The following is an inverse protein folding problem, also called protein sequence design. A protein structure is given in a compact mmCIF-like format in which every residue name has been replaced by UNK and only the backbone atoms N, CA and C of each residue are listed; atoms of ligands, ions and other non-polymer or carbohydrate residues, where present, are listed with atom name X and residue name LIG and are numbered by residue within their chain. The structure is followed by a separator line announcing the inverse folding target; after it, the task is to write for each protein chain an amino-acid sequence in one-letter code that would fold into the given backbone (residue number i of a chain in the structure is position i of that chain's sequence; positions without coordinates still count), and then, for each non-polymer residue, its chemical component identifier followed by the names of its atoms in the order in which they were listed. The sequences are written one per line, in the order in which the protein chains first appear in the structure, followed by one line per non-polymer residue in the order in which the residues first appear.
data_IF_284535934693
#
_entry.id   IF_284535934693
#
_cell.length_a   1.000
_cell.length_b   1.000
_cell.length_c   1.000
_cell.angle_alpha   90.00
_cell.angle_beta   90.00
_cell.angle_gamma   90.00
#
_symmetry.space_group_name_H-M   'P 1'
#
loop_
_entity.id
_entity.type
_entity.pdbx_description
1 polymer ?
#
# COMPACT_ATOMS: atom_id res chain seq x y z
N UNK A 1 -48.28 29.89 -17.37
CA UNK A 1 -48.34 29.00 -16.02
C UNK A 1 -48.67 27.41 -17.45
N UNK A 2 -47.06 27.16 -18.09
CA UNK A 2 -46.81 25.79 -18.59
C UNK A 2 -46.87 24.62 -17.51
N UNK A 3 -47.48 23.56 -17.94
CA UNK A 3 -47.23 22.17 -16.91
C UNK A 3 -46.14 21.96 -17.32
N UNK A 4 -45.28 21.65 -16.04
CA UNK A 4 -43.43 20.71 -15.73
C UNK A 4 -44.16 19.10 -15.86
N UNK A 5 -44.68 18.51 -17.04
CA UNK A 5 -44.59 16.94 -17.03
C UNK A 5 -43.31 16.68 -16.11
N UNK A 6 -43.66 16.16 -14.98
CA UNK A 6 -42.59 15.05 -14.26
C UNK A 6 -41.48 14.59 -14.59
N UNK A 7 -40.23 15.61 -14.52
CA UNK A 7 -38.77 15.23 -14.24
C UNK A 7 -38.65 15.14 -12.89
N UNK A 8 -38.30 13.85 -12.94
CA UNK A 8 -37.82 13.90 -11.55
C UNK A 8 -36.64 14.75 -10.73
N UNK A 9 -37.62 15.48 -9.60
CA UNK A 9 -36.67 16.30 -9.14
C UNK A 9 -35.82 15.39 -8.01
N UNK A 10 -34.74 14.71 -7.85
CA UNK A 10 -34.65 13.60 -7.14
C UNK A 10 -34.08 14.22 -5.95
N UNK A 11 -34.22 13.62 -4.88
CA UNK A 11 -34.34 14.05 -3.69
C UNK A 11 -32.83 14.45 -3.08
N UNK A 12 -32.48 15.48 -3.00
CA UNK A 12 -30.50 16.21 -2.27
C UNK A 12 -30.35 17.34 -3.66
N UNK A 13 -31.07 17.59 -5.07
CA UNK A 13 -31.06 18.73 -5.72
C UNK A 13 -31.39 20.19 -5.00
N UNK A 14 -30.48 20.88 -5.30
CA UNK A 14 -30.30 22.01 -4.57
C UNK A 14 -30.28 23.28 -5.59
N UNK A 15 -30.31 24.42 -5.47
CA UNK A 15 -29.86 25.46 -6.50
C UNK A 15 -29.17 26.58 -5.71
N UNK A 16 -28.17 26.62 -6.04
CA UNK A 16 -27.02 27.55 -5.72
C UNK A 16 -26.60 28.55 -6.44
N UNK A 17 -26.26 29.87 -6.20
CA UNK A 17 -25.74 30.62 -7.35
C UNK A 17 -26.33 30.79 -8.58
N UNK A 18 -27.88 30.29 -8.91
CA UNK A 18 -28.39 30.52 -9.82
C UNK A 18 -27.99 29.15 -10.91
N UNK A 19 -27.50 28.12 -10.16
CA UNK A 19 -27.04 26.72 -10.53
C UNK A 19 -27.77 25.72 -10.39
N UNK A 20 -29.01 24.87 -10.70
CA UNK A 20 -29.41 23.77 -10.47
C UNK A 20 -28.53 22.76 -10.50
N UNK A 21 -27.71 22.15 -9.04
CA UNK A 21 -27.35 21.47 -8.43
C UNK A 21 -27.95 20.01 -8.90
N UNK A 22 -28.10 18.79 -9.66
CA UNK A 22 -28.92 17.69 -10.03
C UNK A 22 -27.47 16.92 -9.41
N UNK A 23 -27.95 16.07 -8.42
CA UNK A 23 -27.89 15.32 -8.15
C UNK A 23 -27.80 13.47 -9.01
N UNK A 24 -26.66 12.84 -9.18
CA UNK A 24 -26.49 11.88 -10.03
C UNK A 24 -27.93 10.92 -9.68
N UNK A 25 -28.66 10.32 -10.14
CA UNK A 25 -29.80 9.05 -10.29
C UNK A 25 -28.66 7.57 -9.85
N UNK A 26 -29.03 7.75 -8.44
CA UNK A 26 -28.41 6.58 -7.87
C UNK A 26 -29.24 5.37 -8.10
N UNK A 27 -29.03 4.63 -8.96
CA UNK A 27 -29.67 3.21 -8.53
C UNK A 27 -30.00 2.67 -7.09
N UNK A 28 -30.62 2.35 -6.55
CA UNK A 28 -31.06 1.76 -5.24
C UNK A 28 -29.97 0.38 -5.46
N UNK A 29 -30.74 -0.17 -6.10
CA UNK A 29 -29.28 -1.42 -5.82
C UNK A 29 -27.70 -1.17 -6.37
N UNK A 30 -27.69 0.10 -6.69
CA UNK A 30 -26.02 0.22 -6.94
C UNK A 30 -25.09 0.65 -6.05
N UNK A 31 -24.35 -0.11 -5.76
CA UNK A 31 -23.31 0.25 -4.64
C UNK A 31 -22.54 1.27 -5.11
N UNK A 32 -22.70 2.30 -4.26
CA UNK A 32 -21.88 3.46 -4.63
C UNK A 32 -20.24 3.23 -4.37
N UNK A 33 -19.36 3.61 -5.07
CA UNK A 33 -17.90 3.58 -5.03
C UNK A 33 -17.42 4.41 -3.64
N UNK A 34 -16.60 3.68 -3.11
CA UNK A 34 -15.55 4.72 -2.15
C UNK A 34 -15.37 5.65 -2.34
N UNK A 35 -14.56 5.40 -3.94
CA UNK A 35 -13.75 6.46 -4.51
C UNK A 35 -13.86 6.08 -5.81
N UNK A 36 -13.95 6.80 -7.07
CA UNK A 36 -13.95 6.92 -8.33
C UNK A 36 -12.88 8.32 -8.65
N UNK A 37 -11.51 7.89 -9.03
CA UNK A 37 -10.85 9.59 -8.85
C UNK A 37 -9.43 9.17 -10.09
N UNK A 38 -9.46 10.23 -11.18
CA UNK A 38 -8.12 10.42 -11.37
C UNK A 38 -6.79 10.91 -10.36
N UNK A 39 -5.62 9.99 -10.61
CA UNK A 39 -4.43 10.36 -9.77
C UNK A 39 -3.87 11.35 -10.38
N UNK A 40 -3.63 12.28 -9.95
CA UNK A 40 -2.87 13.45 -10.10
C UNK A 40 -1.26 13.55 -9.74
N UNK A 41 -0.44 12.54 -9.67
CA UNK A 41 0.96 12.12 -9.47
C UNK A 41 0.91 10.32 -9.73
N UNK A 42 0.08 10.23 -11.02
CA UNK A 42 0.40 8.38 -11.09
C UNK A 42 2.05 7.76 -10.80
N UNK A 43 2.77 8.11 -11.38
CA UNK A 43 4.24 7.54 -10.92
C UNK A 43 4.70 7.85 -9.45
N UNK A 44 4.52 8.54 -8.80
CA UNK A 44 4.30 8.54 -7.32
C UNK A 44 3.45 7.23 -6.62
N UNK A 45 1.82 7.62 -7.00
CA UNK A 45 1.33 6.60 -6.53
C UNK A 45 1.72 4.78 -7.17
N UNK A 46 2.40 5.05 -7.89
CA UNK A 46 2.79 3.81 -8.68
C UNK A 46 4.08 3.09 -7.62
N UNK A 47 4.42 3.88 -8.02
CA UNK A 47 5.89 3.88 -6.66
C UNK A 47 5.62 3.24 -5.18
N UNK A 48 4.61 3.92 -4.62
CA UNK A 48 4.00 3.63 -3.53
C UNK A 48 3.52 2.22 -3.55
N UNK A 49 2.76 1.53 -4.70
CA UNK A 49 1.81 0.13 -4.72
C UNK A 49 2.79 -0.56 -5.25
N UNK A 50 3.86 -0.69 -5.87
CA UNK A 50 5.47 -1.06 -6.31
C UNK A 50 6.47 -1.44 -4.74
N UNK A 51 6.44 -0.45 -3.77
CA UNK A 51 6.97 -0.49 -2.62
C UNK A 51 6.07 -1.17 -1.78
N UNK A 52 4.92 -1.08 -1.49
CA UNK A 52 4.12 -1.80 -0.62
C UNK A 52 4.05 -2.99 -1.32
N UNK A 53 4.41 -3.32 -2.87
CA UNK A 53 4.15 -5.17 -3.11
C UNK A 53 5.51 -5.52 -2.83
N UNK A 54 6.65 -4.84 -3.20
CA UNK A 54 8.23 -5.21 -2.54
C UNK A 54 7.77 -5.46 -1.53
N UNK A 55 7.73 -5.47 -0.26
CA UNK A 55 7.46 -5.56 1.14
C UNK A 55 6.96 -7.00 1.35
N UNK A 56 5.50 -6.87 0.59
CA UNK A 56 4.44 -8.09 0.98
C UNK A 56 4.83 -8.94 0.46
N UNK A 57 5.98 -8.89 -0.61
CA UNK A 57 6.68 -10.33 -0.81
C UNK A 57 8.04 -10.05 -0.55
N UNK A 58 8.65 -9.47 0.26
CA UNK A 58 9.78 -10.24 0.90
C UNK A 58 10.07 -11.15 1.73
N UNK A 59 10.98 -12.02 1.20
CA UNK A 59 11.42 -13.20 1.90
C UNK A 59 12.70 -13.62 1.81
N UNK A 60 13.62 -13.92 3.09
CA UNK A 60 15.00 -14.14 2.31
C UNK A 60 14.90 -16.13 1.63
N UNK A 61 15.00 -16.37 0.59
CA UNK A 61 15.11 -17.57 0.09
C UNK A 61 14.32 -18.40 -0.36
N UNK A 62 12.97 -17.72 -0.68
CA UNK A 62 11.66 -18.65 -0.83
C UNK A 62 11.18 -17.92 -1.92
N UNK A 63 11.05 -18.22 -2.98
CA UNK A 63 9.89 -17.66 -4.46
C UNK A 63 8.73 -19.02 -4.14
N UNK A 64 8.08 -18.32 -3.87
CA UNK A 64 6.43 -18.40 -3.74
C UNK A 64 5.47 -17.90 -4.48
N UNK A 65 4.46 -18.63 -5.53
CA UNK A 65 3.73 -18.12 -6.24
C UNK A 65 2.43 -17.28 -5.86
N UNK A 66 2.51 -16.86 -4.22
CA UNK A 66 1.26 -16.01 -3.89
C UNK A 66 1.30 -14.78 -3.58
N UNK A 67 0.23 -14.38 -4.20
CA UNK A 67 -0.02 -12.57 -3.98
C UNK A 67 -0.03 -12.71 -2.47
N UNK A 68 -0.01 -11.32 -1.94
CA UNK A 68 -0.62 -11.06 -0.05
C UNK A 68 -1.39 -9.78 -0.97
N UNK A 69 -2.78 -10.21 -0.22
CA UNK A 69 -3.86 -9.37 -0.66
C UNK A 69 -3.73 -8.04 0.40
N UNK A 70 -3.66 -6.53 0.27
CA UNK A 70 -3.65 -5.31 0.88
C UNK A 70 -4.68 -5.52 0.43
N UNK A 71 -5.21 -5.16 2.60
CA UNK A 71 -6.68 -3.77 2.58
C UNK A 71 -6.41 -2.52 2.05
N UNK A 72 -7.13 -2.31 2.03
CA UNK A 72 -7.37 -0.64 1.54
C UNK A 72 -8.77 -0.25 1.83
N UNK A 73 -8.09 1.32 2.88
CA UNK A 73 -9.68 1.74 3.53
C UNK A 73 -9.42 3.26 3.15
N UNK A 74 -10.86 3.80 2.78
CA UNK A 74 -10.95 4.96 2.40
C UNK A 74 -11.08 5.80 3.45
N UNK A 75 -10.97 7.02 3.72
CA UNK A 75 -11.30 8.06 4.74
C UNK A 75 -11.67 9.31 4.03
N UNK A 76 -12.40 10.05 4.57
CA UNK A 76 -12.53 11.50 3.90
C UNK A 76 -11.04 11.93 3.70
N UNK A 77 -10.08 11.48 4.28
CA UNK A 77 -8.50 12.48 4.63
C UNK A 77 -7.86 11.50 3.61
N UNK A 78 -7.86 10.48 2.88
CA UNK A 78 -6.69 9.38 2.82
C UNK A 78 -7.16 8.16 2.19
N UNK A 79 -5.92 7.76 1.33
CA UNK A 79 -6.26 6.15 0.87
C UNK A 79 -5.57 5.56 1.33
N UNK A 80 -5.42 4.40 2.41
CA UNK A 80 -4.40 3.44 2.99
C UNK A 80 -4.45 2.55 2.49
N UNK A 81 -3.25 1.53 1.64
CA UNK A 81 -2.92 0.23 1.44
C UNK A 81 -1.80 -0.82 2.51
N UNK A 82 -2.95 -1.13 2.66
CA UNK A 82 -1.72 -2.09 4.02
C UNK A 82 -2.22 -3.37 3.93
N UNK A 83 -0.25 -3.89 4.53
CA UNK A 83 -0.60 -5.62 4.86
C UNK A 83 0.39 -6.16 5.82
N UNK A 84 0.31 -7.19 5.60
CA UNK A 84 1.42 -8.28 6.51
C UNK A 84 2.23 -8.94 4.87
N UNK A 85 3.40 -8.95 5.19
CA UNK A 85 4.55 -9.84 4.62
C UNK A 85 4.13 -11.11 4.49
N UNK A 86 3.99 -12.01 3.79
CA UNK A 86 4.42 -13.81 3.56
C UNK A 86 4.01 -14.39 4.60
N UNK A 87 5.08 -13.75 5.48
CA UNK A 87 5.78 -14.56 6.75
C UNK A 87 5.08 -13.88 8.29
N UNK A 88 4.06 -12.83 7.76
CA UNK A 88 3.87 -11.68 9.24
C UNK A 88 4.83 -11.55 9.95
N UNK A 89 6.19 -11.34 9.25
CA UNK A 89 7.56 -10.52 9.93
C UNK A 89 7.44 -8.88 9.70
N UNK A 90 6.93 -8.50 8.48
CA UNK A 90 6.79 -7.32 8.23
C UNK A 90 5.56 -6.91 8.20
N UNK A 91 4.98 -5.82 8.50
CA UNK A 91 3.92 -5.06 7.99
C UNK A 91 4.61 -3.24 7.56
N UNK A 92 3.65 -3.54 6.22
CA UNK A 92 3.60 -2.06 5.96
C UNK A 92 2.16 -1.59 5.58
N UNK A 93 1.95 -0.18 5.67
CA UNK A 93 0.60 0.64 5.58
C UNK A 93 1.34 2.07 4.36
N UNK A 94 1.02 1.90 3.49
CA UNK A 94 1.00 3.00 2.18
C UNK A 94 -0.18 3.93 2.44
N UNK A 95 0.13 5.56 2.85
CA UNK A 95 -0.89 6.04 3.37
C UNK A 95 -0.62 7.76 2.02
N UNK A 96 -1.95 7.48 0.91
CA UNK A 96 -1.86 8.55 0.27
C UNK A 96 -3.34 9.66 -0.07
N UNK A 97 -2.40 10.81 0.54
CA UNK A 97 -3.57 12.05 0.91
C UNK A 97 -4.77 12.28 -0.28
N UNK A 98 -5.43 12.79 -0.05
CA UNK A 98 -6.62 13.35 -0.76
C UNK A 98 -6.35 14.11 -1.29
N UNK A 99 -5.04 15.12 -1.31
CA UNK A 99 -4.49 15.79 -2.16
C UNK A 99 -4.15 15.37 -3.69
N UNK A 100 -3.93 13.82 -4.00
CA UNK A 100 -3.48 13.04 -4.82
C UNK A 100 -4.46 12.85 -6.03
N UNK A 101 -5.93 12.70 -5.43
CA UNK A 101 -7.00 12.72 -5.89
C UNK A 101 -7.66 13.54 -6.76
N UNK A 102 -8.04 13.55 -8.28
CA UNK A 102 -8.19 14.58 -8.13
C UNK A 102 -9.99 14.72 -8.09
N UNK A 103 -10.79 13.98 -7.79
CA UNK A 103 -11.89 13.79 -7.77
C UNK A 103 -11.95 13.38 -6.05
N UNK A 104 -13.09 14.31 -5.18
CA UNK A 104 -13.35 13.82 -3.80
C UNK A 104 -13.78 12.63 -3.60
N UNK A 105 -13.39 11.92 -2.08
CA UNK A 105 -14.12 10.85 -1.95
C UNK A 105 -15.00 10.38 -1.59
N UNK A 106 -16.12 9.95 -1.79
CA UNK A 106 -17.89 9.38 -1.78
C UNK A 106 -18.33 9.07 -0.39
N UNK A 107 -17.19 8.12 0.13
CA UNK A 107 -17.69 7.74 1.42
C UNK A 107 -16.46 6.92 1.46
N UNK A 108 -16.19 6.69 3.05
CA UNK A 108 -15.38 5.57 3.94
C UNK A 108 -15.99 4.48 3.69
N UNK A 109 -15.07 3.79 3.50
CA UNK A 109 -15.00 1.84 3.51
C UNK A 109 -13.94 1.20 3.49
N UNK A 110 -13.84 -0.04 3.49
CA UNK A 110 -12.58 -1.03 3.90
C UNK A 110 -13.15 -1.69 2.13
N UNK A 111 -12.15 -2.21 1.54
CA UNK A 111 -12.37 -3.05 1.18
C UNK A 111 -10.73 -4.43 1.06
N UNK A 112 -10.44 -5.29 0.49
CA UNK A 112 -9.66 -6.08 0.39
C UNK A 112 -9.20 -7.24 -0.87
N UNK A 113 -8.08 -6.79 -1.57
CA UNK A 113 -7.85 -7.00 -3.05
C UNK A 113 -6.79 -8.05 -3.75
N UNK A 114 -6.55 -8.70 -4.26
CA UNK A 114 -5.57 -9.27 -4.32
C UNK A 114 -4.87 -8.92 -5.73
N UNK A 115 -3.81 -8.23 -5.55
CA UNK A 115 -2.20 -7.92 -6.10
C UNK A 115 -1.85 -8.42 -7.51
N UNK A 116 -3.03 -8.81 -8.16
CA UNK A 116 -2.43 -9.98 -9.81
C UNK A 116 -1.27 -10.16 -9.80
N UNK A 117 -0.27 -11.11 -10.17
CA UNK A 117 0.81 -10.69 -10.81
C UNK A 117 0.46 -10.19 -12.25
N UNK A 118 -0.53 -9.81 -12.83
CA UNK A 118 -0.30 -9.35 -14.62
C UNK A 118 -0.37 -7.90 -14.32
N UNK A 119 -0.96 -7.64 -12.93
CA UNK A 119 -1.12 -5.82 -12.73
C UNK A 119 0.32 -5.16 -12.08
N UNK A 120 1.25 -6.31 -11.60
CA UNK A 120 2.41 -5.63 -10.74
C UNK A 120 3.28 -5.74 -11.89
N UNK A 121 3.63 -6.52 -13.07
CA UNK A 121 4.18 -6.68 -13.70
C UNK A 121 3.81 -5.72 -15.11
N UNK A 122 2.45 -5.31 -15.00
CA UNK A 122 2.11 -4.03 -15.80
C UNK A 122 2.54 -2.99 -15.35
N UNK A 123 2.15 -2.76 -13.87
CA UNK A 123 2.59 -1.41 -13.27
C UNK A 123 4.30 -1.51 -13.52
N UNK A 124 5.29 -2.32 -13.65
CA UNK A 124 6.97 -2.13 -13.57
C UNK A 124 7.31 -2.79 -14.35
N UNK A 125 6.41 -3.01 -15.42
CA UNK A 125 6.86 -2.64 -17.28
C UNK A 125 7.08 -0.86 -17.61
N UNK A 126 6.20 -0.29 -17.24
CA UNK A 126 6.56 1.18 -17.43
C UNK A 126 6.91 2.09 -16.87
N UNK A 127 8.04 2.72 -17.40
CA UNK A 127 8.83 3.80 -16.85
C UNK A 127 8.38 4.80 -16.41
N UNK A 128 6.98 5.45 -17.60
CA UNK A 128 6.31 6.74 -17.16
C UNK A 128 4.74 6.23 -17.18
N UNK A 129 3.92 6.92 -16.50
CA UNK A 129 2.47 6.77 -16.31
C UNK A 129 1.68 7.79 -16.64
N UNK A 130 1.40 7.81 -17.73
CA UNK A 130 0.49 9.57 -17.82
C UNK A 130 -1.01 9.92 -17.43
N UNK A 131 -1.05 8.30 -17.30
CA UNK A 131 -2.84 8.83 -16.69
C UNK A 131 -3.25 7.16 -15.92
N UNK A 132 -3.48 7.43 -14.84
CA UNK A 132 -4.04 6.28 -13.71
C UNK A 132 -5.36 7.02 -13.31
N UNK A 133 -6.47 5.84 -13.39
CA UNK A 133 -7.60 5.73 -12.88
C UNK A 133 -7.73 4.78 -11.46
N UNK A 134 -8.16 5.19 -10.71
CA UNK A 134 -8.37 4.42 -9.75
C UNK A 134 -10.02 4.10 -8.77
N UNK A 135 -10.34 3.17 -9.07
CA UNK A 135 -12.10 2.72 -8.74
C UNK A 135 -11.90 2.03 -7.88
N UNK A 136 -12.59 2.12 -6.30
CA UNK A 136 -12.69 1.47 -5.38
C UNK A 136 -14.08 1.45 -4.41
N UNK A 137 -14.49 0.02 -4.91
CA UNK A 137 -15.84 -0.31 -4.12
C UNK A 137 -16.16 -1.57 -2.94
N UNK A 138 -16.69 -1.76 -2.51
CA UNK A 138 -17.03 -2.64 -1.69
C UNK A 138 -16.75 -4.58 -2.03
N UNK A 139 -16.60 -4.39 -3.09
CA UNK A 139 -16.29 -5.73 -4.07
C UNK A 139 -15.04 -5.66 -4.73
N UNK A 140 -14.46 -4.50 -4.38
CA UNK A 140 -12.73 -4.65 -4.88
C UNK A 140 -12.58 -3.33 -5.33
N UNK A 141 -10.95 -3.57 -6.10
CA UNK A 141 -10.54 -2.28 -6.90
C UNK A 141 -10.25 -2.53 -8.28
N UNK A 142 -10.61 -0.93 -9.40
CA UNK A 142 -10.25 -1.19 -10.12
C UNK A 142 -9.53 -0.04 -10.39
N UNK A 143 -8.07 -0.88 -11.46
CA UNK A 143 -6.86 0.54 -11.73
C UNK A 143 -6.84 0.60 -13.17
N UNK A 144 -7.00 1.38 -13.67
CA UNK A 144 -6.80 1.50 -15.12
C UNK A 144 -6.03 2.81 -15.54
N UNK A 145 -5.13 2.16 -16.73
CA UNK A 145 -3.97 2.74 -16.62
C UNK A 145 -4.04 2.58 -18.44
N UNK A 146 -3.92 3.96 -18.75
CA UNK A 146 -3.87 4.32 -20.42
C UNK A 146 -5.67 4.04 -20.94
N UNK A 147 -5.36 2.39 -21.32
CA UNK A 147 -6.85 2.11 -22.11
C UNK A 147 -6.79 0.31 -21.38
N UNK A 148 -6.03 0.54 -20.04
CA UNK A 148 -5.87 -1.46 -19.81
C UNK A 148 -6.72 -1.07 -18.87
N UNK A 149 -7.57 -1.78 -18.31
CA UNK A 149 -8.59 -1.61 -17.13
C UNK A 149 -7.61 -3.10 -16.05
N UNK A 150 -7.27 -3.05 -14.39
CA UNK A 150 -6.92 -4.12 -13.95
C UNK A 150 -8.31 -4.14 -13.06
N UNK A 151 -8.85 -5.74 -12.75
CA UNK A 151 -9.99 -5.51 -11.49
C UNK A 151 -9.41 -6.37 -10.75
N UNK A 152 -9.44 -5.79 -9.39
CA UNK A 152 -8.91 -6.58 -8.11
C UNK A 152 -10.12 -6.88 -7.34
N UNK A 153 -10.00 -8.17 -7.38
CA UNK A 153 -11.59 -8.95 -6.95
C UNK A 153 -11.02 -8.44 -5.66
N UNK A 154 -12.15 -8.73 -4.36
CA UNK A 154 -12.29 -8.98 -3.14
C UNK A 154 -12.21 -10.38 -2.69
N UNK A 155 -10.94 -10.35 -1.65
CA UNK A 155 -10.76 -11.91 -1.50
C UNK A 155 -10.97 -12.66 -0.12
N UNK A 156 -11.22 -13.59 0.58
CA UNK A 156 -11.35 -13.70 2.01
C UNK A 156 -10.31 -13.81 3.01
N UNK A 157 -9.97 -12.81 3.73
CA UNK A 157 -8.60 -12.81 4.26
C UNK A 157 -8.80 -14.30 5.23
N UNK A 158 -7.21 -14.44 5.64
CA UNK A 158 -7.30 -15.43 6.42
C UNK A 158 -7.47 -14.90 7.96
N UNK A 159 -7.21 -15.95 8.66
CA UNK A 159 -7.82 -15.90 10.03
C UNK A 159 -6.30 -15.45 10.81
N UNK A 160 -5.05 -15.78 10.40
CA UNK A 160 -4.38 -15.17 11.20
C UNK A 160 -3.82 -13.56 11.05
N UNK A 161 -4.37 -12.94 9.62
CA UNK A 161 -4.15 -11.63 9.55
C UNK A 161 -5.05 -10.79 10.23
N UNK A 162 -6.06 -11.18 10.90
CA UNK A 162 -6.84 -10.30 12.02
C UNK A 162 -6.24 -10.35 13.24
N UNK A 163 -5.66 -11.80 13.53
CA UNK A 163 -4.64 -11.97 14.91
C UNK A 163 -3.32 -11.19 14.64
N UNK A 164 -2.66 -11.70 13.85
CA UNK A 164 -1.41 -9.93 13.51
C UNK A 164 -1.86 -8.65 13.42
N UNK A 165 -3.07 -8.22 13.24
CA UNK A 165 -4.07 -7.18 12.88
C UNK A 165 -3.85 -6.28 14.43
N UNK A 166 -4.36 -7.42 15.51
CA UNK A 166 -4.67 -7.26 16.78
C UNK A 166 -3.59 -6.87 17.61
N UNK A 167 -2.63 -7.86 17.62
CA UNK A 167 -1.44 -7.48 17.70
C UNK A 167 -0.74 -6.52 17.85
N UNK A 168 -0.67 -6.23 16.51
CA UNK A 168 -0.07 -5.00 15.85
C UNK A 168 -0.21 -3.69 16.65
N UNK A 169 -1.55 -3.68 16.68
CA UNK A 169 -2.25 -2.56 17.84
C UNK A 169 -1.83 -2.10 18.87
N UNK A 170 -1.54 -3.10 19.43
CA UNK A 170 -0.45 -2.90 20.68
C UNK A 170 0.70 -2.27 20.57
N UNK A 171 1.08 -2.10 19.66
CA UNK A 171 2.69 -1.21 19.45
C UNK A 171 2.12 -0.58 18.63
N UNK A 172 1.51 0.30 17.68
CA UNK A 172 1.30 1.00 17.01
C UNK A 172 -0.23 1.68 17.28
N UNK A 173 -0.29 2.54 16.94
CA UNK A 173 -1.39 3.42 16.30
C UNK A 173 -1.45 3.42 15.23
N UNK A 174 -2.46 2.85 14.33
CA UNK A 174 -2.35 2.34 12.62
C UNK A 174 -3.04 3.30 12.28
N UNK A 175 -4.05 4.00 12.72
CA UNK A 175 -4.53 5.09 12.32
C UNK A 175 -3.84 6.55 12.11
N UNK A 176 -3.56 6.85 12.98
CA UNK A 176 -1.89 7.91 13.49
C UNK A 176 -1.15 7.61 12.43
N UNK A 177 -0.43 6.31 12.35
CA UNK A 177 0.75 5.78 11.97
C UNK A 177 1.67 5.83 13.21
N UNK A 178 1.70 5.92 14.69
CA UNK A 178 2.51 6.62 15.44
C UNK A 178 2.52 5.15 16.41
N UNK A 179 3.89 4.90 17.01
CA UNK A 179 4.06 3.85 17.34
C UNK A 179 3.31 4.22 19.10
N UNK A 180 3.18 3.16 20.05
CA UNK A 180 2.86 3.85 21.63
C UNK A 180 4.25 3.84 22.16
N UNK A 181 4.42 5.23 22.16
CA UNK A 181 5.97 5.67 22.63
C UNK A 181 5.96 5.06 24.05
N UNK A 182 6.72 4.25 24.38
CA UNK A 182 7.12 3.78 25.70
C UNK A 182 8.67 3.75 26.02
N UNK A 183 9.36 3.86 27.46
CA UNK A 183 10.90 4.24 27.46
C UNK A 183 11.39 3.10 27.07
N UNK A 184 10.98 2.21 26.47
CA UNK A 184 11.69 1.12 25.79
C UNK A 184 12.40 1.38 24.11
N UNK A 185 11.59 2.64 24.01
CA UNK A 185 11.70 3.38 22.04
C UNK A 185 13.09 4.19 21.87
N UNK A 186 13.81 4.18 21.22
CA UNK A 186 14.85 5.24 20.66
C UNK A 186 14.09 5.78 19.87
N UNK A 187 13.57 6.90 19.72
CA UNK A 187 13.05 7.45 18.12
C UNK A 187 14.18 8.59 17.92
N UNK A 188 14.52 7.83 16.49
CA UNK A 188 15.55 9.08 15.57
C UNK A 188 15.10 9.24 14.55
N UNK A 189 15.94 10.37 14.39
CA UNK A 189 15.61 10.73 12.58
C UNK A 189 16.55 11.61 11.51
N UNK A 190 16.29 11.06 10.51
CA UNK A 190 17.03 10.75 9.46
C UNK A 190 16.27 11.59 8.25
N UNK A 191 17.59 12.69 8.22
CA UNK A 191 17.03 13.41 6.84
C UNK A 191 16.87 12.24 5.09
N UNK A 192 15.79 13.29 4.44
CA UNK A 192 15.56 12.09 3.11
C UNK A 192 17.44 12.12 2.66
N UNK A 193 18.12 12.96 2.74
CA UNK A 193 19.68 12.57 2.01
C UNK A 193 20.34 12.01 2.51
N UNK A 194 20.01 11.31 4.42
CA UNK A 194 20.80 10.64 5.22
C UNK A 194 20.00 9.39 4.92
N UNK A 195 19.05 8.99 4.48
CA UNK A 195 18.16 7.86 4.43
C UNK A 195 18.33 7.53 2.93
N UNK A 196 18.47 8.24 2.11
CA UNK A 196 18.52 7.59 0.89
C UNK A 196 20.24 7.07 0.56
N UNK A 197 21.10 8.14 1.21
CA UNK A 197 22.49 6.86 1.52
C UNK A 197 22.43 6.24 2.24
N UNK A 198 21.87 5.30 3.16
CA UNK A 198 21.24 4.60 4.17
C UNK A 198 20.66 3.65 3.19
N UNK A 199 19.75 3.56 2.46
CA UNK A 199 19.22 2.65 1.50
C UNK A 199 20.43 2.21 0.52
N UNK A 200 20.97 2.95 -0.22
CA UNK A 200 21.92 2.95 -1.36
C UNK A 200 23.49 2.32 -0.64
N UNK A 201 23.44 2.40 0.48
CA UNK A 201 24.98 1.95 1.17
C UNK A 201 24.18 0.36 1.23
N UNK A 202 23.50 0.30 1.87
CA UNK A 202 23.04 -1.37 2.30
C UNK A 202 22.70 -2.23 0.55
N UNK A 203 21.84 -1.67 -0.03
CA UNK A 203 21.91 -1.74 -1.31
C UNK A 203 23.32 -2.64 -2.20
N UNK A 204 24.11 -1.64 -2.28
CA UNK A 204 25.33 -1.60 -2.44
C UNK A 204 26.41 -2.89 -1.83
N UNK A 205 25.98 -2.98 -0.33
CA UNK A 205 26.82 -3.99 -0.18
C UNK A 205 26.48 -5.26 -0.27
N UNK A 206 25.09 -5.62 -0.60
CA UNK A 206 24.56 -7.40 -1.29
C UNK A 206 25.36 -7.71 -2.64
N UNK A 207 25.69 -6.72 -3.10
CA UNK A 207 26.44 -7.08 -4.37
C UNK A 207 28.06 -7.58 -4.41
N UNK A 208 28.67 -7.57 -3.27
CA UNK A 208 29.57 -8.40 -2.56
C UNK A 208 29.24 -9.80 -1.96
N UNK A 209 29.47 -10.63 -2.60
CA UNK A 209 28.71 -12.14 -1.93
C UNK A 209 29.18 -12.71 -0.45
N UNK A 210 29.82 -12.10 0.16
CA UNK A 210 30.59 -12.23 1.51
C UNK A 210 30.91 -11.39 2.19
N UNK A 211 29.86 -10.11 2.08
CA UNK A 211 30.36 -8.86 3.00
C UNK A 211 28.49 -7.79 2.63
N UNK A 212 27.88 -8.54 2.54
CA UNK A 212 26.59 -7.53 3.02
C UNK A 212 26.37 -7.00 4.26
N UNK A 213 25.85 -5.97 4.46
CA UNK A 213 25.47 -5.16 5.92
C UNK A 213 24.91 -6.55 6.39
N UNK A 214 25.35 -6.55 7.89
CA UNK A 214 24.34 -7.69 8.55
C UNK A 214 23.67 -6.51 9.67
N UNK A 215 23.95 -5.76 10.42
CA UNK A 215 23.14 -5.04 11.49
C UNK A 215 23.40 -3.45 11.54
N UNK A 216 22.60 -2.56 11.47
CA UNK A 216 22.77 -1.42 11.76
C UNK A 216 22.72 -0.93 13.04
N UNK A 217 23.68 0.14 13.50
CA UNK A 217 24.31 0.44 15.10
C UNK A 217 24.59 1.46 14.95
N UNK A 218 23.38 2.01 15.95
CA UNK A 218 22.99 3.21 15.99
C UNK A 218 23.38 3.96 17.37
N UNK A 219 24.08 5.09 17.33
CA UNK A 219 24.79 5.53 18.55
C UNK A 219 24.04 7.25 18.42
N UNK A 220 24.99 8.31 19.31
CA UNK A 220 24.59 9.14 20.17
C UNK A 220 24.01 10.31 18.78
N UNK A 221 24.91 10.05 17.50
CA UNK A 221 24.71 10.98 16.74
C UNK A 221 24.96 10.05 15.20
N UNK A 222 24.99 9.26 14.95
CA UNK A 222 25.37 8.36 14.07
C UNK A 222 24.71 6.80 13.84
N UNK A 223 24.17 6.62 12.65
CA UNK A 223 23.95 5.17 12.13
C UNK A 223 25.10 4.86 11.40
N UNK A 224 25.81 3.48 11.92
CA UNK A 224 26.56 2.90 11.74
C UNK A 224 26.20 1.72 11.17
N UNK A 225 26.78 1.21 9.35
CA UNK A 225 27.08 0.13 8.83
C UNK A 225 27.55 -0.93 8.76
N UNK A 226 27.57 -1.82 9.65
CA UNK A 226 27.99 -2.87 10.26
C UNK A 226 28.33 -4.45 9.12
N UNK A 227 29.25 -4.47 8.95
CA UNK A 227 29.26 -6.19 8.19
C UNK A 227 30.04 -7.31 9.43
N UNK A 228 29.55 -8.65 9.16
CA UNK A 228 29.80 -9.56 9.39
C UNK A 228 30.88 -10.18 9.47
N UNK A 229 31.34 -10.66 10.83
CA UNK A 229 32.82 -11.96 10.40
C UNK A 229 33.05 -11.75 12.19
N UNK A 230 34.51 -12.21 12.47
CA UNK A 230 34.34 -11.87 14.26
C UNK A 230 35.27 -10.55 14.45
N UNK A 231 35.06 -9.46 13.89
CA UNK A 231 35.34 -8.37 14.16
C UNK A 231 33.96 -7.33 13.66
N UNK A 232 33.70 -6.66 14.33
CA UNK A 232 32.88 -5.20 13.74
C UNK A 232 33.39 -4.61 13.04
N UNK A 233 33.27 -3.94 11.93
CA UNK A 233 33.75 -2.96 11.02
C UNK A 233 32.48 -2.05 10.67
N UNK A 234 32.48 -0.67 11.04
CA UNK A 234 31.96 0.46 10.59
C UNK A 234 32.24 0.42 9.17
N UNK A 235 31.66 0.20 8.36
CA UNK A 235 32.08 0.79 6.85
C UNK A 235 31.46 2.30 6.24
N UNK A 236 30.76 2.99 6.92
CA UNK A 236 29.83 4.61 7.07
C UNK A 236 29.05 4.40 7.83
N UNK A 237 29.06 5.61 8.58
CA UNK A 237 28.29 6.80 9.19
C UNK A 237 27.29 7.12 8.31
N UNK A 238 26.54 7.60 9.04
CA UNK A 238 25.24 8.53 8.76
C UNK A 238 24.73 9.35 10.04
N UNK A 239 24.44 10.61 9.49
CA UNK A 239 24.16 11.32 10.94
C UNK A 239 22.79 11.40 11.15
N UNK A 240 22.73 11.51 11.93
CA UNK A 240 21.09 11.96 12.58
C UNK A 240 20.89 13.15 12.95
N UNK A 241 19.70 13.57 12.84
CA UNK A 241 18.93 14.67 13.01
C UNK A 241 18.75 14.67 14.47
N UNK A 242 18.07 13.76 15.11
CA UNK A 242 17.96 13.74 16.74
C UNK A 242 18.71 12.89 17.10
N UNK A 243 19.31 12.72 18.20
CA UNK A 243 20.46 11.52 18.89
C UNK A 243 19.69 10.20 19.11
N UNK A 244 20.16 9.56 19.26
CA UNK A 244 20.25 8.00 19.53
C UNK A 244 20.81 7.97 21.35
N UNK A 245 19.54 8.23 22.02
CA UNK A 245 19.93 8.39 23.25
C UNK A 245 20.31 6.97 24.39
N UNK A 246 20.16 6.34 23.67
CA UNK A 246 20.14 4.78 23.85
C UNK A 246 20.97 3.94 22.87
N UNK A 247 22.27 3.13 22.48
CA UNK A 247 22.68 2.70 21.33
C UNK A 247 21.78 1.71 21.85
N UNK A 248 21.55 1.03 19.82
CA UNK A 248 20.65 0.48 19.80
C UNK A 248 21.17 -0.65 18.70
N UNK A 249 20.97 -1.89 18.31
CA UNK A 249 21.52 -2.83 17.25
C UNK A 249 20.52 -3.37 16.36
N UNK A 250 20.34 -3.34 15.31
CA UNK A 250 19.21 -3.38 14.58
C UNK A 250 19.59 -4.75 13.72
N UNK A 251 19.29 -5.79 13.65
CA UNK A 251 19.08 -7.18 12.86
C UNK A 251 18.37 -7.25 11.62
N UNK A 252 18.65 -7.71 10.46
CA UNK A 252 17.95 -8.43 9.16
C UNK A 252 17.44 -7.01 8.47
N UNK A 253 18.63 -5.96 7.95
CA UNK A 253 18.89 -4.58 7.40
C UNK A 253 18.90 -5.27 5.83
N UNK A 254 18.71 -6.46 5.47
CA UNK A 254 18.15 -6.68 4.13
C UNK A 254 16.91 -6.24 3.71
N UNK A 255 16.01 -5.96 4.76
CA UNK A 255 14.73 -5.49 5.14
C UNK A 255 14.69 -3.80 4.64
N UNK A 256 15.68 -3.08 4.91
CA UNK A 256 16.02 -1.82 4.10
C UNK A 256 15.86 -1.45 3.01
N UNK A 257 16.51 -2.99 2.08
CA UNK A 257 16.99 -2.80 1.14
C UNK A 257 15.83 -3.33 0.51
N UNK A 258 14.66 -3.32 0.52
CA UNK A 258 13.17 -3.09 -0.28
C UNK A 258 12.84 -2.14 0.10
N UNK A 259 13.05 -1.12 -0.12
CA UNK A 259 12.46 0.75 0.36
C UNK A 259 13.21 1.14 -0.96
N UNK A 260 14.41 0.60 -1.70
CA UNK A 260 14.73 1.25 -2.80
C UNK A 260 13.72 2.16 -3.97
N UNK A 261 12.69 1.70 -4.38
CA UNK A 261 11.59 1.99 -5.37
C UNK A 261 10.81 3.45 -4.78
N UNK A 262 10.98 3.84 -3.24
CA UNK A 262 10.52 4.83 -3.11
C UNK A 262 11.53 5.65 -2.50
N UNK A 263 12.44 5.21 -2.47
CA UNK A 263 13.91 5.96 -1.19
C UNK A 263 13.81 7.78 -1.90
N UNK A 264 13.83 7.88 -3.25
CA UNK A 264 14.35 8.94 -3.65
C UNK A 264 12.99 10.10 -3.56
N UNK A 265 11.87 9.67 -3.18
CA UNK A 265 10.84 10.85 -3.27
C UNK A 265 10.67 10.61 -1.45
N UNK A 266 11.55 10.15 -0.45
CA UNK A 266 11.22 10.34 1.09
C UNK A 266 12.44 11.52 1.58
N UNK A 267 11.64 12.53 1.92
CA UNK A 267 12.09 13.58 2.79
C UNK A 267 12.47 13.31 4.21
N UNK A 268 12.13 12.43 4.32
CA UNK A 268 12.21 12.31 6.60
C UNK A 268 11.77 10.81 7.25
N UNK A 269 12.48 10.04 7.62
CA UNK A 269 12.78 8.81 8.25
C UNK A 269 12.57 8.67 9.40
N UNK A 270 11.23 8.78 10.38
CA UNK A 270 11.24 8.77 11.66
C UNK A 270 11.50 7.21 12.12
N UNK A 271 12.45 6.63 12.68
CA UNK A 271 12.83 5.49 13.15
C UNK A 271 12.40 5.35 14.72
N UNK A 272 11.73 4.56 15.08
CA UNK A 272 11.66 3.91 16.27
C UNK A 272 12.36 2.35 16.59
N UNK A 273 13.11 2.49 17.33
CA UNK A 273 14.34 1.20 17.47
C UNK A 273 13.81 0.74 19.11
N UNK A 274 13.38 -0.44 19.01
CA UNK A 274 13.25 -1.21 20.23
C UNK A 274 14.01 -2.30 20.61
N UNK A 275 14.80 -2.48 21.71
CA UNK A 275 15.57 -4.06 22.03
C UNK A 275 14.31 -5.04 21.93
N UNK A 276 14.00 -6.05 21.38
CA UNK A 276 13.39 -7.22 21.16
C UNK A 276 12.19 -6.94 20.93
N UNK A 277 11.53 -5.19 21.25
CA UNK A 277 10.32 -5.42 19.96
C UNK A 277 10.87 -5.06 18.69
N UNK A 278 9.33 -5.39 18.13
CA UNK A 278 9.15 -4.82 16.78
C UNK A 278 9.87 -2.85 16.55
N UNK A 279 10.50 -2.80 15.57
CA UNK A 279 10.86 -1.51 15.07
C UNK A 279 9.95 -0.75 14.10
N UNK A 280 9.73 0.23 14.35
CA UNK A 280 8.79 1.15 13.50
C UNK A 280 9.68 2.27 12.74
N UNK A 281 9.38 2.26 11.40
CA UNK A 281 9.87 3.08 10.34
C UNK A 281 8.51 4.08 9.76
N UNK A 282 8.89 5.30 9.62
CA UNK A 282 7.59 6.30 9.47
C UNK A 282 8.33 7.00 8.86
N UNK A 283 7.90 6.83 7.03
CA UNK A 283 8.64 7.15 6.07
C UNK A 283 8.18 8.79 5.76
N UNK A 284 8.57 9.75 5.52
CA UNK A 284 7.55 11.03 4.91
C UNK A 284 8.17 10.79 3.39
N UNK A 285 7.41 11.13 2.58
CA UNK A 285 7.76 11.47 1.08
C UNK A 285 7.20 12.79 0.67
N UNK A 286 7.53 13.20 -0.22
CA UNK A 286 7.04 14.49 -1.00
C UNK A 286 5.49 14.13 -1.61
N UNK A 287 4.83 15.14 -1.12
CA UNK A 287 3.18 15.43 -1.55
C UNK A 287 2.39 14.79 -0.52
N UNK A 288 2.53 14.74 0.21
CA UNK A 288 2.09 14.39 1.74
C UNK A 288 2.08 12.80 1.71
N UNK A 289 2.60 11.62 1.25
CA UNK A 289 2.55 10.31 1.13
C UNK A 289 3.06 10.08 2.16
N UNK A 290 2.74 9.13 3.07
CA UNK A 290 3.45 8.49 4.27
C UNK A 290 3.61 7.09 3.98
N UNK A 291 4.63 6.45 4.55
CA UNK A 291 5.08 4.74 4.79
C UNK A 291 4.71 4.44 5.97
N UNK A 292 3.61 3.61 6.36
CA UNK A 292 4.51 2.76 8.26
C UNK A 292 4.96 1.14 7.77
N UNK A 293 5.88 1.02 8.54
CA UNK A 293 7.00 -0.14 8.09
C UNK A 293 6.98 -0.86 9.62
N UNK A 294 6.59 -1.72 10.02
CA UNK A 294 6.60 -2.70 11.32
C UNK A 294 7.51 -3.96 11.02
N UNK A 295 8.67 -4.26 11.45
CA UNK A 295 9.31 -5.40 11.49
C UNK A 295 9.58 -5.98 12.86
N UNK A 296 9.15 -7.57 12.67
CA UNK A 296 9.83 -8.27 14.39
C UNK A 296 11.57 -8.46 14.09
N UNK A 297 11.82 -8.24 15.36
CA UNK A 297 13.01 -8.48 15.79
C UNK A 297 13.96 -9.26 15.39
N UNK A 298 13.67 -10.43 14.81
CA UNK A 298 13.98 -11.60 14.02
C UNK A 298 13.40 -11.96 12.76
N UNK A 299 14.12 -12.44 11.71
CA UNK A 299 13.42 -12.96 10.60
C UNK A 299 12.46 -13.91 11.07
N UNK A 300 12.76 -14.72 11.88
CA UNK A 300 12.00 -15.93 12.59
C UNK A 300 10.37 -15.71 13.44
N UNK A 301 10.62 -14.74 13.72
CA UNK A 301 9.71 -13.81 14.56
C UNK A 301 8.51 -13.27 14.04
N UNK A 302 7.41 -14.06 14.35
CA UNK A 302 6.00 -13.54 13.64
C UNK A 302 5.11 -12.68 14.48
N UNK A 303 4.21 -11.43 14.01
CA UNK A 303 3.36 -10.90 14.73
C UNK A 303 2.51 -11.94 15.66
N UNK A 304 2.13 -13.23 14.75
CA UNK A 304 1.78 -14.16 16.06
C UNK A 304 1.80 -15.76 15.53
N UNK A 305 2.07 -16.38 16.53
CA UNK A 305 2.10 -17.69 16.48
C UNK A 305 1.08 -18.61 15.82
N UNK A 306 -0.21 -18.31 16.00
CA UNK A 306 -0.77 -18.98 14.27
C UNK A 306 -0.25 -18.64 13.28
N UNK A 307 -0.21 -17.25 12.79
CA UNK A 307 0.88 -17.11 11.45
C UNK A 307 2.02 -18.15 11.40
N UNK A 308 2.96 -18.43 12.31
CA UNK A 308 3.91 -19.74 11.99
C UNK A 308 3.05 -20.84 12.24
N UNK A 309 2.33 -20.95 12.58
CA UNK A 309 1.84 -22.47 12.26
C UNK A 309 1.18 -22.59 10.66
N UNK A 310 0.34 -21.40 10.45
CA UNK A 310 -0.06 -21.71 8.88
C UNK A 310 1.48 -21.25 7.88
N UNK A 311 2.53 -20.44 8.46
CA UNK A 311 3.74 -20.56 7.12
C UNK A 311 4.70 -22.36 7.79
N UNK A 312 4.63 -22.58 8.71
CA UNK A 312 5.24 -24.22 8.98
C UNK A 312 4.25 -25.12 7.85
N UNK A 313 2.92 -24.84 7.70
CA UNK A 313 1.73 -25.50 7.14
C UNK A 313 1.88 -25.22 5.47
N UNK A 314 2.23 -24.15 4.93
CA UNK A 314 2.64 -23.79 3.53
C UNK A 314 3.47 -24.23 3.11
N UNK A 315 4.88 -24.73 4.11
CA UNK A 315 6.14 -24.76 3.63
C UNK A 315 5.99 -26.30 3.57
N UNK A 316 5.15 -27.04 4.44
CA UNK A 316 4.86 -28.50 4.03
C UNK A 316 4.86 -29.31 2.97
N UNK A 317 3.71 -28.05 2.40
CA UNK A 317 3.30 -28.49 1.17
C UNK A 317 3.14 -27.08 0.47
N UNK A 318 4.20 -26.47 -0.18
CA UNK A 318 3.93 -25.27 -0.99
C UNK A 318 3.39 -25.27 -2.73
N UNK A 319 2.25 -26.29 -2.69
CA UNK A 319 1.84 -26.62 -3.57
C UNK A 319 -0.15 -27.02 -3.38
N UNK A 320 -0.21 -26.95 -1.35
CA UNK A 320 -1.45 -27.96 -1.25
C UNK A 320 -2.33 -26.94 -1.63
N UNK A 321 -2.44 -25.81 -2.40
CA UNK A 321 -3.20 -24.48 -2.60
C UNK A 321 -3.13 -24.63 -4.37
N UNK A 322 -2.24 -25.04 -5.24
CA UNK A 322 -2.31 -25.05 -6.03
C UNK A 322 -3.28 -25.88 -6.70
N UNK A 323 -3.83 -26.47 -6.11
CA UNK A 323 -4.70 -26.98 -6.27
C UNK A 323 -5.85 -26.15 -7.16
N UNK A 324 -6.05 -25.95 -8.28
CA UNK A 324 -6.81 -25.15 -9.06
C UNK A 324 -8.16 -26.18 -8.65
N UNK A 325 -9.42 -25.76 -8.97
CA UNK A 325 -10.82 -26.56 -9.02
C UNK A 325 -10.88 -27.35 -10.38
N UNK A 326 -10.01 -27.65 -10.85
CA UNK A 326 -9.89 -28.69 -12.21
C UNK A 326 -10.09 -30.36 -12.02
N UNK A 327 -10.49 -30.68 -10.88
CA UNK A 327 -10.65 -31.96 -10.28
C UNK A 327 -11.92 -32.14 -10.18
N UNK A 328 -13.06 -30.70 -10.68
CA UNK A 328 -14.54 -31.24 -10.66
C UNK A 328 -14.55 -31.00 -11.91
N UNK A 329 -14.30 -30.43 -13.37
CA UNK A 329 -14.64 -30.58 -14.44
C UNK A 329 -14.21 -31.82 -15.06
N UNK A 330 -15.01 -32.93 -14.67
CA UNK A 330 -14.60 -34.36 -15.85
C UNK A 330 -16.39 -34.31 -16.00
N UNK A 331 -17.25 -33.15 -16.16
CA UNK A 331 -18.97 -33.43 -16.21
C UNK A 331 -18.77 -32.51 -17.58
N UNK A 332 -18.67 -32.58 -18.76
CA UNK A 332 -18.98 -31.74 -19.98
C UNK A 332 -20.40 -31.16 -19.96
N UNK A 333 -20.04 -29.60 -19.35
CA UNK A 333 -21.47 -28.80 -19.11
C UNK A 333 -20.75 -27.52 -20.24
N UNK A 334 -21.43 -27.74 -21.07
CA UNK A 334 -21.29 -26.58 -21.93
C UNK A 334 -20.23 -25.29 -21.48
N UNK A 335 -19.22 -24.87 -22.25
CA UNK A 335 -18.61 -23.32 -22.03
C UNK A 335 -19.60 -22.36 -22.34
N UNK A 336 -20.66 -21.68 -21.32
CA UNK A 336 -20.87 -20.27 -21.79
C UNK A 336 -20.00 -19.62 -21.74
N UNK A 337 -19.31 -18.93 -22.90
CA UNK A 337 -18.73 -17.55 -22.99
C UNK A 337 -18.58 -17.09 -21.12
N UNK A 338 -17.21 -16.81 -20.69
CA UNK A 338 -17.40 -16.12 -19.79
C UNK A 338 -17.38 -14.92 -20.12
N UNK A 339 -18.65 -13.45 -19.55
CA UNK A 339 -18.75 -12.59 -19.92
C UNK A 339 -17.80 -11.79 -19.24
N UNK A 340 -16.48 -11.28 -19.08
CA UNK A 340 -15.54 -10.52 -18.68
C UNK A 340 -16.22 -9.36 -18.52
N UNK A 341 -15.94 -9.12 -16.95
CA UNK A 341 -16.70 -8.08 -16.25
C UNK A 341 -16.30 -6.79 -16.97
N UNK A 342 -16.94 -6.15 -17.58
CA UNK A 342 -17.18 -4.92 -17.96
C UNK A 342 -16.13 -3.83 -16.71
N UNK A 343 -15.39 -2.88 -17.59
CA UNK A 343 -14.54 -2.16 -17.11
C UNK A 343 -15.76 -0.94 -15.84
N UNK A 344 -15.64 -0.84 -14.72
CA UNK A 344 -16.12 0.34 -14.05
C UNK A 344 -16.31 1.84 -14.69
N UNK A 345 -14.51 1.82 -14.70
CA UNK A 345 -13.79 2.87 -15.47
C UNK A 345 -14.86 2.63 -16.46
N UNK A 346 -15.65 4.64 -16.87
CA UNK A 346 -15.82 4.66 -17.75
C UNK A 346 -14.58 5.77 -18.37
N UNK A 347 -14.00 5.42 -19.51
CA UNK A 347 -12.60 5.62 -20.34
C UNK A 347 -13.77 6.56 -21.09
N UNK A 348 -13.96 7.64 -20.27
CA UNK A 348 -14.32 9.11 -20.88
C UNK A 348 -12.97 9.72 -21.37
N UNK A 349 -13.47 9.35 -22.85
CA UNK A 349 -12.56 9.70 -23.86
C UNK A 349 -12.80 11.33 -23.92
N UNK A 350 -11.67 11.63 -23.54
CA UNK A 350 -11.63 13.49 -23.48
C UNK A 350 -12.69 14.20 -23.65
N UNK A 351 -13.55 14.41 -22.64
CA UNK A 351 -14.32 15.55 -22.73
C UNK A 351 -13.81 16.60 -23.87
N UNK A 352 -14.82 16.65 -24.88
CA UNK A 352 -15.09 18.08 -25.75
C UNK A 352 -15.81 18.80 -25.20
N UNK A 353 -15.69 20.04 -23.94
CA UNK A 353 -16.81 20.64 -23.90
C UNK A 353 -16.92 20.26 -22.85
N UNK A 354 -16.75 21.22 -21.88
CA UNK A 354 -17.32 21.92 -20.77
C UNK A 354 -19.03 21.92 -21.80
N UNK A 355 -20.18 21.64 -21.26
CA UNK A 355 -21.50 22.03 -21.45
C UNK A 355 -21.86 22.99 -20.17
N UNK A 356 -21.30 23.99 -20.23
CA UNK A 356 -22.02 25.23 -19.80
C UNK A 356 -23.33 25.08 -20.19
N UNK A 357 -24.22 24.65 -19.47
CA UNK A 357 -26.16 25.07 -20.06
C UNK A 357 -25.97 26.58 -19.91
N UNK A 358 -26.33 27.37 -21.10
CA UNK A 358 -26.16 29.11 -20.86
C UNK A 358 -27.80 29.20 -20.55
N UNK A 359 -27.56 30.32 -19.54
CA UNK A 359 -28.78 30.85 -19.03
C UNK A 359 -29.84 30.64 -19.05
N UNK A 360 -30.88 29.92 -17.88
CA UNK A 360 -32.26 29.37 -18.00
C UNK A 360 -33.10 30.59 -17.53
N UNK A 361 -32.89 31.32 -17.57
CA UNK A 361 -33.76 32.94 -17.14
C UNK A 361 -33.27 34.08 -18.33
N UNK A 362 -33.65 34.53 -19.42
CA UNK A 362 -33.44 35.68 -19.79
C UNK A 362 -35.13 35.62 -20.83
N UNK A 363 -36.13 35.27 -20.05
CA UNK A 363 -37.04 36.84 -20.19
C UNK A 363 -37.97 36.78 -19.45
#
# INVERSE_FOLDING_TARGET
MSIILKQEVVQGSYISENKLILEPIIDPNQTLPFLESQILKPDLFKAGILQLNQILMAHPGISLNRIYDPVVTVTENYVDFEGFSRFGHSYCKIRFPETLFKERIRQEGMTNVDFNPQFIRDLRSRSYTPSLWLYIDPDGIELAIDKKAHILKKIVMPKWWKDAYQELKYYVNIETMEPHISEEYNKVILSGKSFQQLVRKVENSYLFKHHGVRSLFWDDKSVNLLFGGRKEESVASIKLIEPCNKPARQWGVWRIQNLSEIADQIIQADVYLANKLPSFWILYARSGIQLLLGYTPYTSALWTETARKDIENLLKDPYRDYIEPRRQRRRKKRYKRRIKPKSRINFVQMHPGQRVIPDFFSN
#
